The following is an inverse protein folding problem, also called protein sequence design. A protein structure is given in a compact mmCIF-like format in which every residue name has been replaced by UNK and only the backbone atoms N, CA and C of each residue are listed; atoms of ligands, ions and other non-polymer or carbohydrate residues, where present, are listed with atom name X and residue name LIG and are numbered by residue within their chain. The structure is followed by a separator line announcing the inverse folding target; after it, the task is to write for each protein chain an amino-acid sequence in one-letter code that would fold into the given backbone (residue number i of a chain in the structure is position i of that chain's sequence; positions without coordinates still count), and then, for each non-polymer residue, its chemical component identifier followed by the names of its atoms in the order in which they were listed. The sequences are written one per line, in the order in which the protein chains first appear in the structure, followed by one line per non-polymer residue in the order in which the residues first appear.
data_IF_016685653028
#
_entry.id   IF_016685653028
#
_cell.length_a   1.000
_cell.length_b   1.000
_cell.length_c   1.000
_cell.angle_alpha   90.00
_cell.angle_beta   90.00
_cell.angle_gamma   90.00
#
_symmetry.space_group_name_H-M   'P 1'
#
loop_
_entity.id
_entity.type
_entity.pdbx_description
1 polymer ?
#
# COMPACT_ATOMS: atom_id res chain seq x y z
N UNK A 1 1.52 -12.77 9.99
CA UNK A 1 2.38 -11.67 10.30
C UNK A 1 2.04 -10.84 10.03
N UNK A 2 1.54 -9.54 10.83
CA UNK A 2 0.85 -8.08 10.33
C UNK A 2 1.92 -7.54 9.60
N UNK A 3 2.06 -6.95 8.17
CA UNK A 3 2.44 -6.09 7.86
C UNK A 3 3.26 -4.74 9.08
N UNK A 4 1.98 -4.10 9.27
CA UNK A 4 1.89 -2.83 9.85
C UNK A 4 0.50 -2.91 10.40
N UNK A 5 0.61 -2.34 11.88
CA UNK A 5 -0.88 -2.23 12.30
C UNK A 5 -1.14 -0.31 12.67
N UNK A 6 -2.11 0.04 12.31
CA UNK A 6 -2.72 1.13 12.26
C UNK A 6 -3.90 1.52 13.15
N UNK A 7 -3.89 1.96 14.16
CA UNK A 7 -5.10 2.00 15.37
C UNK A 7 -5.56 3.67 15.55
N UNK A 8 -6.78 3.64 16.18
CA UNK A 8 -7.51 4.72 16.26
C UNK A 8 -7.71 5.72 14.76
N UNK A 9 -7.70 5.16 13.53
CA UNK A 9 -7.72 6.31 12.30
C UNK A 9 -9.21 6.76 12.46
N UNK A 10 -9.95 6.16 12.65
CA UNK A 10 -11.48 6.65 12.63
C UNK A 10 -12.34 5.95 13.36
N UNK A 11 -13.47 6.62 13.88
CA UNK A 11 -14.33 5.79 15.08
C UNK A 11 -15.45 5.05 14.42
N UNK A 12 -15.38 5.49 12.79
CA UNK A 12 -16.52 4.52 11.71
C UNK A 12 -15.78 3.42 11.70
N UNK A 13 -15.93 2.27 10.83
CA UNK A 13 -15.54 1.15 10.52
C UNK A 13 -15.12 1.36 8.94
N UNK A 14 -13.57 1.02 8.36
CA UNK A 14 -12.91 1.25 7.92
C UNK A 14 -13.93 0.64 6.32
N UNK A 15 -14.38 1.22 5.23
CA UNK A 15 -14.66 0.34 4.09
C UNK A 15 -14.50 0.52 2.81
N UNK A 16 -12.56 1.09 2.69
CA UNK A 16 -12.56 0.96 1.66
C UNK A 16 -10.88 1.14 1.84
N UNK A 17 -9.56 0.53 1.00
CA UNK A 17 -8.37 1.27 1.16
C UNK A 17 -8.17 0.67 -0.14
N UNK A 18 -6.88 1.53 -0.66
CA UNK A 18 -6.45 1.95 -2.11
C UNK A 18 -5.00 1.92 -1.91
N UNK A 19 -3.92 1.20 -2.91
CA UNK A 19 -2.43 1.81 -2.41
C UNK A 19 -1.97 2.36 -4.01
N UNK A 20 -1.60 3.00 -3.61
CA UNK A 20 -0.61 3.52 -4.96
C UNK A 20 0.26 2.57 -5.68
N UNK A 21 0.85 2.46 -6.79
CA UNK A 21 0.90 1.34 -7.42
C UNK A 21 2.70 1.58 -6.92
N UNK A 22 2.99 2.30 -6.97
CA UNK A 22 4.72 2.46 -6.07
C UNK A 22 4.41 2.07 -4.56
N UNK A 23 3.38 2.05 -3.41
CA UNK A 23 3.50 1.79 -2.17
C UNK A 23 3.61 2.48 -1.23
N UNK A 24 4.17 4.13 -1.88
CA UNK A 24 4.38 4.99 -1.34
C UNK A 24 3.36 6.06 -0.18
N UNK A 25 1.74 5.24 -0.61
CA UNK A 25 0.58 5.85 -0.10
C UNK A 25 -0.19 5.13 -0.13
N UNK A 26 -1.30 5.35 0.83
CA UNK A 26 -2.07 4.19 1.37
C UNK A 26 -3.39 4.69 1.86
N UNK A 27 -4.75 5.25 0.94
CA UNK A 27 -5.69 6.18 1.09
C UNK A 27 -6.85 4.86 1.87
N UNK A 28 -7.28 5.16 2.96
CA UNK A 28 -7.86 4.64 3.93
C UNK A 28 -9.47 5.88 3.50
N UNK A 29 -10.88 5.23 3.81
CA UNK A 29 -12.27 5.52 3.62
C UNK A 29 -12.70 4.94 4.73
N UNK A 30 -13.33 5.65 5.59
CA UNK A 30 -14.44 5.38 6.53
C UNK A 30 -15.72 5.89 6.15
N UNK A 31 -16.89 5.21 7.40
CA UNK A 31 -18.28 5.09 6.82
C UNK A 31 -18.65 6.76 7.64
N UNK A 32 -17.91 6.86 8.51
CA UNK A 32 -18.07 8.34 9.35
C UNK A 32 -17.66 9.50 8.36
N UNK A 33 -17.64 9.47 6.67
CA UNK A 33 -17.21 10.12 5.77
C UNK A 33 -15.72 10.92 5.88
N UNK A 34 -15.26 10.68 6.64
CA UNK A 34 -13.35 10.78 6.27
C UNK A 34 -12.27 9.69 5.73
N UNK A 35 -11.37 10.67 5.24
CA UNK A 35 -10.46 9.86 4.67
C UNK A 35 -8.93 10.01 4.99
N UNK A 36 -8.49 9.11 5.35
CA UNK A 36 -7.10 9.12 5.61
C UNK A 36 -5.70 8.51 4.72
N UNK A 37 -4.62 9.56 4.51
CA UNK A 37 -3.93 8.76 3.72
C UNK A 37 -2.37 9.14 4.21
N UNK A 38 -1.82 7.65 4.29
CA UNK A 38 -0.66 7.01 4.63
C UNK A 38 0.66 7.50 3.86
N UNK A 39 1.42 7.64 4.25
CA UNK A 39 2.43 8.27 3.37
C UNK A 39 3.78 7.72 3.95
N UNK A 40 4.47 6.52 3.11
CA UNK A 40 5.49 5.39 3.56
C UNK A 40 6.89 6.15 3.12
N UNK A 41 7.95 6.32 4.06
CA UNK A 41 9.09 6.78 3.89
C UNK A 41 9.87 5.46 2.43
N UNK A 42 10.67 6.00 1.69
CA UNK A 42 11.50 4.77 0.77
C UNK A 42 12.10 3.91 1.63
N UNK A 43 11.97 2.76 1.44
CA UNK A 43 12.28 1.49 1.85
C UNK A 43 11.87 0.55 3.11
N UNK A 44 10.76 1.40 3.63
CA UNK A 44 9.75 1.25 5.36
C UNK A 44 9.07 0.53 5.02
N UNK A 45 8.92 -0.16 4.33
CA UNK A 45 7.78 -1.24 3.93
C UNK A 45 8.84 -2.34 3.56
N UNK A 46 10.31 -2.05 3.03
CA UNK A 46 11.63 -3.07 2.56
C UNK A 46 11.79 -2.69 0.40
N UNK A 47 11.98 -3.53 0.37
CA UNK A 47 12.13 -3.45 -1.32
C UNK A 47 11.52 -3.94 -2.20
N UNK A 48 10.87 -3.09 -3.13
CA UNK A 48 9.96 -3.85 -4.27
C UNK A 48 10.54 -5.28 -4.81
N UNK A 49 9.56 -5.97 -4.89
CA UNK A 49 9.76 -7.23 -4.96
C UNK A 49 9.42 -6.98 -6.72
N UNK A 50 10.12 -7.67 -7.65
CA UNK A 50 10.38 -7.54 -9.13
C UNK A 50 9.85 -8.67 -9.21
N UNK A 51 8.85 -8.85 -9.51
CA UNK A 51 8.26 -10.59 -10.19
C UNK A 51 8.97 -10.16 -11.40
N UNK A 52 9.87 -11.17 -11.07
CA UNK A 52 10.73 -11.80 -12.16
C UNK A 52 9.73 -11.85 -13.54
N UNK A 53 9.83 -11.75 -14.13
CA UNK A 53 9.03 -11.66 -15.78
C UNK A 53 10.08 -11.86 -16.56
N UNK A 54 10.65 -14.02 -16.87
CA UNK A 54 11.60 -14.64 -17.83
C UNK A 54 11.23 -13.76 -18.76
N UNK A 55 11.76 -12.82 -19.27
CA UNK A 55 11.44 -11.88 -20.33
C UNK A 55 13.05 -12.44 -20.72
N UNK A 56 13.76 -14.00 -21.41
CA UNK A 56 14.56 -14.58 -22.06
C UNK A 56 14.08 -14.23 -23.52
N UNK A 57 14.25 -12.48 -23.96
CA UNK A 57 14.69 -12.89 -25.59
C UNK A 57 15.87 -12.79 -25.69
N UNK A 58 16.14 -13.87 -26.24
CA UNK A 58 17.11 -14.41 -26.82
C UNK A 58 17.36 -13.93 -27.85
N UNK A 59 17.55 -13.56 -29.11
CA UNK A 59 18.09 -13.50 -30.50
C UNK A 59 19.07 -12.84 -30.37
N UNK A 60 20.58 -13.27 -30.34
CA UNK A 60 21.30 -12.66 -31.27
C UNK A 60 21.68 -13.41 -32.65
#
# INVERSE_FOLDING_TARGET
MPLAIMAGLHYAAIIDVAWSADAHYLALSSQDGYCTLVEFENDELGLPFALSGNVKNKIQ
#
